data_IF_868759581574
#
_entry.id   IF_868759581574
#
_cell.length_a   1.000
_cell.length_b   1.000
_cell.length_c   1.000
_cell.angle_alpha   90.00
_cell.angle_beta   90.00
_cell.angle_gamma   90.00
#
_symmetry.space_group_name_H-M   'P 1'
#
loop_
_entity.id
_entity.type
_entity.pdbx_description
1 polymer ?
#
# COMPACT_ATOMS: atom_id res chain seq x y z
N UNK A 1 -12.59 0.93 22.43
CA UNK A 1 -11.36 -0.02 21.87
C UNK A 1 -11.32 -0.73 21.07
N UNK A 2 -10.71 0.94 20.38
CA UNK A 2 -10.16 0.28 18.69
C UNK A 2 -8.91 0.49 18.30
N UNK A 3 -8.48 -1.03 18.40
CA UNK A 3 -7.57 -1.49 18.09
C UNK A 3 -6.46 0.00 16.75
N UNK A 4 -5.75 0.27 16.22
CA UNK A 4 -5.12 1.01 15.68
C UNK A 4 -4.90 -0.10 14.73
N UNK A 5 -5.18 -0.07 13.13
CA UNK A 5 -4.16 -1.05 12.29
C UNK A 5 -2.98 -0.48 12.40
N UNK A 6 -1.79 -1.61 12.06
CA UNK A 6 -0.66 -1.30 11.91
C UNK A 6 -0.33 -1.48 10.15
N UNK A 7 0.50 -0.73 9.73
CA UNK A 7 1.29 -0.96 8.50
C UNK A 7 2.37 -2.09 8.31
N UNK A 8 1.85 -3.68 8.12
CA UNK A 8 2.22 -4.50 7.93
C UNK A 8 2.29 -5.53 6.88
N UNK A 9 3.66 -5.55 6.64
CA UNK A 9 4.51 -6.29 5.52
C UNK A 9 3.94 -7.79 5.47
N UNK A 10 2.92 -8.10 4.18
CA UNK A 10 2.73 -9.59 4.06
C UNK A 10 3.08 -10.20 2.58
N UNK A 11 4.68 -11.48 3.16
CA UNK A 11 4.74 -11.97 2.35
C UNK A 11 3.52 -12.96 1.47
N UNK A 12 3.76 -12.34 0.28
CA UNK A 12 2.48 -13.88 -0.09
C UNK A 12 3.53 -14.39 -1.07
N UNK A 13 3.91 -15.64 -0.91
CA UNK A 13 4.75 -16.64 -2.57
C UNK A 13 3.46 -17.40 -2.64
N UNK A 14 2.95 -17.53 -3.92
CA UNK A 14 2.48 -18.63 -4.90
C UNK A 14 3.18 -19.92 -4.89
N UNK A 15 2.48 -21.06 -3.51
CA UNK A 15 3.08 -21.97 -3.22
C UNK A 15 2.35 -22.57 -4.21
N UNK A 16 3.81 -23.35 -4.42
CA UNK A 16 3.69 -24.94 -4.66
C UNK A 16 3.42 -25.56 -3.85
N UNK A 17 3.05 -26.43 -3.81
CA UNK A 17 1.91 -27.71 -2.78
C UNK A 17 3.19 -27.87 -1.65
N UNK A 18 2.89 -27.80 -0.57
CA UNK A 18 3.58 -27.53 1.07
C UNK A 18 3.89 -29.40 1.48
N UNK A 19 5.01 -29.47 1.46
CA UNK A 19 5.60 -30.85 1.93
C UNK A 19 6.21 -30.74 2.82
N UNK A 20 6.83 -31.03 3.74
CA UNK A 20 7.15 -31.94 5.03
C UNK A 20 8.29 -31.49 5.49
N UNK A 21 8.68 -31.08 6.79
CA UNK A 21 9.70 -30.84 7.70
C UNK A 21 11.26 -30.04 7.36
N UNK A 22 11.21 -29.41 8.89
CA UNK A 22 13.23 -28.77 8.85
C UNK A 22 13.90 -27.63 8.29
N UNK A 23 14.77 -27.01 8.61
CA UNK A 23 15.86 -26.47 8.83
C UNK A 23 15.93 -25.49 7.66
N UNK A 24 16.23 -23.92 7.58
CA UNK A 24 17.87 -23.77 7.62
C UNK A 24 17.29 -21.88 7.35
N UNK A 25 18.46 -21.63 7.61
CA UNK A 25 18.80 -20.39 7.52
C UNK A 25 19.22 -19.86 5.94
N UNK A 26 18.43 -19.33 5.12
CA UNK A 26 18.49 -18.85 3.99
C UNK A 26 18.52 -20.00 2.54
N UNK A 27 18.08 -19.00 1.76
CA UNK A 27 18.78 -18.39 0.38
C UNK A 27 19.02 -17.30 0.11
N UNK A 28 19.79 -16.86 0.00
CA UNK A 28 20.38 -15.65 -0.75
C UNK A 28 19.42 -15.31 -1.96
N UNK A 29 18.67 -14.66 -2.04
CA UNK A 29 17.76 -14.20 -3.20
C UNK A 29 18.71 -14.34 -4.22
N UNK A 30 18.51 -14.67 -5.95
CA UNK A 30 19.06 -14.49 -6.48
C UNK A 30 19.37 -13.25 -7.23
N UNK A 31 20.39 -12.75 -7.71
CA UNK A 31 20.22 -11.52 -8.13
C UNK A 31 19.73 -11.24 -9.63
N UNK A 32 18.71 -11.82 -9.58
CA UNK A 32 17.03 -11.78 -10.79
C UNK A 32 16.76 -10.00 -10.37
N UNK A 33 15.82 -9.37 -11.20
CA UNK A 33 15.15 -8.90 -11.48
C UNK A 33 14.33 -8.72 -10.43
N UNK A 34 14.31 -8.05 -9.10
CA UNK A 34 12.72 -8.22 -8.05
C UNK A 34 11.69 -7.38 -8.20
N UNK A 35 10.68 -8.37 -7.88
CA UNK A 35 9.24 -7.25 -8.53
C UNK A 35 8.94 -6.49 -6.92
N UNK A 36 8.11 -5.90 -6.77
CA UNK A 36 7.69 -5.04 -5.86
C UNK A 36 5.73 -4.99 -6.08
N UNK A 37 4.60 -5.45 -5.56
CA UNK A 37 3.29 -4.80 -5.47
C UNK A 37 3.07 -4.37 -4.09
N UNK A 38 2.94 -2.57 -3.99
CA UNK A 38 2.07 -2.33 -3.36
C UNK A 38 0.80 -2.32 -3.39
N UNK A 39 0.06 -3.16 -1.92
CA UNK A 39 -1.65 -3.41 -2.05
C UNK A 39 -1.90 -2.21 -1.08
N UNK A 40 -2.92 -1.41 -1.72
CA UNK A 40 -3.66 -0.72 -0.73
C UNK A 40 -5.10 -0.65 -1.28
N UNK A 41 -5.41 -1.29 0.14
CA UNK A 41 -7.30 -1.26 0.38
C UNK A 41 -7.83 0.16 0.05
N UNK A 42 -8.90 0.63 -0.25
CA UNK A 42 -9.43 2.19 -0.22
C UNK A 42 -10.68 1.70 -0.33
N UNK A 43 -11.49 3.11 0.09
CA UNK A 43 -13.15 2.96 0.38
C UNK A 43 -13.32 4.45 0.44
N UNK A 44 -13.75 4.82 -0.34
CA UNK A 44 -14.40 6.31 -0.66
C UNK A 44 -13.48 7.52 -0.05
N UNK A 45 -12.65 7.59 -0.79
CA UNK A 45 -10.93 7.93 -0.56
C UNK A 45 -10.19 8.99 -1.64
N UNK A 46 -11.33 9.51 -2.41
CA UNK A 46 -11.09 10.17 -4.11
C UNK A 46 -10.51 11.23 -3.88
N UNK A 47 -10.49 12.08 -2.88
CA UNK A 47 -10.00 13.49 -2.14
C UNK A 47 -8.47 12.98 -2.25
N UNK A 48 -7.97 12.02 -1.57
CA UNK A 48 -6.96 11.42 -1.62
C UNK A 48 -6.23 11.11 -2.59
N UNK A 49 -6.34 10.59 -3.60
CA UNK A 49 -5.77 9.91 -4.64
C UNK A 49 -4.78 11.03 -5.03
N UNK A 50 -5.29 12.69 -5.45
CA UNK A 50 -4.45 13.36 -6.23
C UNK A 50 -3.18 13.56 -5.06
N UNK A 51 -3.07 13.15 -3.76
CA UNK A 51 -1.83 13.49 -2.93
C UNK A 51 -1.18 12.51 -2.75
N UNK A 52 -1.95 11.20 -2.43
CA UNK A 52 -0.89 9.87 -2.47
C UNK A 52 -0.54 9.83 -3.54
N UNK A 53 -0.90 9.13 -4.41
CA UNK A 53 -0.19 8.72 -6.21
C UNK A 53 0.72 9.12 -6.22
N UNK A 54 1.04 10.77 -6.45
CA UNK A 54 2.00 11.18 -7.02
C UNK A 54 3.52 11.00 -5.72
N UNK A 55 3.13 10.55 -4.39
CA UNK A 55 4.01 10.44 -3.64
C UNK A 55 4.46 9.26 -3.65
N UNK A 56 3.71 7.89 -3.89
CA UNK A 56 4.05 6.61 -3.54
C UNK A 56 4.61 6.20 -5.36
N UNK A 57 4.61 6.77 -6.54
CA UNK A 57 4.84 6.87 -7.87
C UNK A 57 6.31 7.95 -7.79
N UNK A 58 6.84 8.79 -7.04
CA UNK A 58 8.03 9.32 -7.03
C UNK A 58 8.80 8.17 -5.62
N UNK A 59 8.54 7.53 -4.77
CA UNK A 59 8.42 6.79 -3.52
C UNK A 59 9.39 5.60 -4.90
N UNK A 60 8.48 4.89 -5.56
CA UNK A 60 8.82 3.63 -6.52
C UNK A 60 10.13 3.51 -7.67
N UNK A 61 9.85 4.79 -7.81
CA UNK A 61 10.81 5.13 -8.39
C UNK A 61 12.54 5.14 -8.22
N UNK A 62 12.61 5.40 -7.18
CA UNK A 62 13.78 5.28 -6.34
C UNK A 62 13.51 3.51 -6.10
N UNK A 63 13.48 2.83 -6.12
CA UNK A 63 13.16 1.49 -5.94
C UNK A 63 14.27 0.90 -7.41
N UNK A 64 15.15 -0.02 -7.01
CA UNK A 64 15.30 -0.58 -8.13
C UNK A 64 15.08 -2.50 -8.24
N UNK A 65 13.85 -1.68 -8.60
CA UNK A 65 13.06 -2.99 -8.60
C UNK A 65 11.58 -2.82 -9.88
N UNK A 66 11.26 -3.52 -10.76
CA UNK A 66 10.11 -3.15 -11.11
C UNK A 66 8.83 -3.46 -10.02
N UNK A 67 8.04 -2.14 -10.19
CA UNK A 67 7.02 -1.84 -9.09
C UNK A 67 6.02 -1.53 -9.63
N UNK A 68 5.01 -1.97 -8.73
CA UNK A 68 3.31 -1.77 -8.89
C UNK A 68 2.87 -1.57 -7.91
N UNK A 69 1.45 -0.97 -7.97
CA UNK A 69 0.71 -0.24 -6.90
C UNK A 69 -0.40 -0.92 -6.92
N UNK A 70 -1.05 -2.00 -6.19
CA UNK A 70 -2.50 -2.66 -6.53
C UNK A 70 -3.65 -1.84 -5.76
N UNK A 71 -4.72 -0.83 -6.31
CA UNK A 71 -5.52 -0.12 -5.41
C UNK A 71 -6.60 -1.31 -5.09
N UNK A 72 -7.09 -1.86 -4.39
CA UNK A 72 -8.52 -2.67 -3.88
C UNK A 72 -9.87 -2.00 -3.05
N UNK A 73 -10.00 -1.46 -4.15
CA UNK A 73 -12.19 -0.83 -3.91
C UNK A 73 -12.57 -1.52 -3.16
N UNK A 74 -12.82 -1.23 -2.28
CA UNK A 74 -13.79 -1.99 -1.29
C UNK A 74 -15.42 -1.66 -1.66
N UNK A 75 -15.66 -1.55 -2.75
CA UNK A 75 -16.75 -1.40 -3.61
C UNK A 75 -17.08 0.05 -3.00
N UNK A 76 -16.36 1.10 -3.07
CA UNK A 76 -16.59 2.54 -3.31
C UNK A 76 -17.93 3.26 -3.62
N UNK A 77 -19.09 3.85 -3.20
CA UNK A 77 -19.86 4.75 -3.62
C UNK A 77 -19.61 6.09 -4.02
N UNK A 78 -18.28 6.81 -3.93
CA UNK A 78 -18.14 7.82 -4.57
C UNK A 78 -16.99 7.65 -6.01
N UNK A 79 -16.70 8.88 -6.47
CA UNK A 79 -15.74 8.98 -7.41
C UNK A 79 -14.41 8.03 -7.39
N UNK A 80 -14.00 7.75 -6.35
CA UNK A 80 -12.96 6.76 -5.57
C UNK A 80 -12.33 5.44 -7.14
N UNK A 81 -13.77 4.86 -7.99
CA UNK A 81 -12.97 3.30 -8.69
C UNK A 81 -13.29 4.00 -10.11
N UNK A 82 -14.22 5.25 -10.12
CA UNK A 82 -13.89 6.26 -11.31
C UNK A 82 -12.81 6.87 -11.88
N UNK A 83 -12.21 7.42 -10.54
CA UNK A 83 -10.74 8.16 -10.96
C UNK A 83 -9.79 7.16 -10.89
N UNK A 84 -9.61 5.89 -10.16
CA UNK A 84 -8.77 4.87 -10.56
C UNK A 84 -8.79 4.36 -11.81
N UNK A 85 -10.06 3.62 -12.25
CA UNK A 85 -10.30 3.49 -13.43
C UNK A 85 -9.11 4.50 -14.71
N UNK A 86 -9.47 5.74 -14.57
CA UNK A 86 -9.38 6.76 -15.45
C UNK A 86 -7.88 7.00 -15.18
N UNK A 87 -7.03 6.72 -14.42
CA UNK A 87 -5.72 7.25 -13.52
C UNK A 87 -5.23 5.88 -14.27
N UNK A 88 -5.37 4.51 -13.99
CA UNK A 88 -4.68 3.58 -14.38
C UNK A 88 -4.50 3.30 -15.71
N UNK A 89 -5.52 3.54 -16.19
CA UNK A 89 -5.29 3.95 -18.15
C UNK A 89 -4.01 4.47 -18.55
N UNK A 90 -3.57 5.31 -18.39
CA UNK A 90 -2.20 6.25 -18.38
C UNK A 90 -1.44 5.65 -17.80
N UNK A 91 -1.39 4.61 -16.71
CA UNK A 91 -0.45 4.43 -15.66
C UNK A 91 -0.61 3.01 -15.82
N UNK A 92 0.30 2.36 -16.79
CA UNK A 92 0.55 1.03 -16.32
C UNK A 92 0.65 -0.02 -15.52
N UNK A 93 1.23 0.51 -14.66
CA UNK A 93 2.36 0.40 -13.36
C UNK A 93 0.93 0.48 -12.18
N UNK A 94 0.03 1.49 -12.41
CA UNK A 94 -0.85 1.22 -11.56
C UNK A 94 -2.29 0.30 -12.33
N UNK A 95 -2.89 -0.45 -10.64
CA UNK A 95 -4.24 -1.57 -11.25
C UNK A 95 -4.83 -0.99 -9.84
N UNK A 96 -6.42 -1.57 -10.57
CA UNK A 96 -7.51 -1.47 -9.66
C UNK A 96 -8.18 -2.91 -9.45
N UNK A 97 -8.13 -3.10 -8.16
CA UNK A 97 -9.07 -4.51 -8.06
C UNK A 97 -10.53 -4.07 -7.88
N UNK A 98 -11.17 -3.81 -8.03
CA UNK A 98 -12.89 -3.42 -7.50
C UNK A 98 -13.31 -4.36 -7.05
N UNK A 99 -14.08 -4.89 -5.71
CA UNK A 99 -14.58 -5.55 -4.94
C UNK A 99 -16.39 -5.33 -5.27
N UNK A 100 -17.04 -5.50 -5.63
CA UNK A 100 -18.56 -6.06 -6.43
C UNK A 100 -19.39 -5.08 -5.10
N UNK A 101 -18.91 -4.39 -3.71
CA UNK A 101 -19.72 -3.85 -2.63
C UNK A 101 -18.81 -4.07 -1.67
N UNK A 102 -19.33 -3.09 -0.52
CA UNK A 102 -18.48 -3.01 0.48
C UNK A 102 -18.23 -4.75 1.53
N UNK A 103 -16.62 -5.18 1.78
CA UNK A 103 -16.74 -6.43 2.58
C UNK A 103 -16.21 -6.09 3.84
N UNK A 104 -15.37 -4.81 3.53
CA UNK A 104 -14.21 -4.44 5.04
C UNK A 104 -13.13 -4.61 4.47
N UNK A 105 -12.34 -4.23 4.94
CA UNK A 105 -10.87 -3.80 5.00
C UNK A 105 -9.91 -5.08 5.18
N UNK A 106 -10.31 -5.88 6.12
CA UNK A 106 -9.76 -7.02 5.88
C UNK A 106 -9.89 -8.18 4.50
N UNK A 107 -10.97 -8.23 4.14
CA UNK A 107 -11.33 -9.36 2.88
C UNK A 107 -10.85 -8.21 1.53
N UNK A 108 -10.97 -7.15 1.89
CA UNK A 108 -10.17 -6.14 0.85
C UNK A 108 -8.56 -6.04 0.77
N UNK A 109 -7.72 -6.45 1.58
CA UNK A 109 -6.39 -7.22 1.76
C UNK A 109 -6.47 -8.15 1.74
N UNK A 110 -7.10 -8.91 1.68
CA UNK A 110 -6.98 -10.72 1.26
C UNK A 110 -7.53 -11.05 0.13
N UNK A 111 -7.86 -10.13 -0.47
CA UNK A 111 -8.07 -10.13 -2.48
C UNK A 111 -6.72 -9.40 -3.34
N UNK A 112 -6.60 -8.30 -2.38
CA UNK A 112 -5.33 -7.51 -2.54
C UNK A 112 -3.93 -8.34 -3.05
N UNK A 113 -3.96 -9.34 -1.83
CA UNK A 113 -2.79 -10.28 -1.52
C UNK A 113 -2.98 -11.48 -2.69
N UNK A 114 -3.94 -11.94 -2.96
CA UNK A 114 -4.48 -13.38 -3.72
C UNK A 114 -4.30 -12.29 -5.02
N UNK A 115 -4.02 -11.13 -5.66
CA UNK A 115 -4.08 -10.53 -6.89
C UNK A 115 -2.28 -9.98 -6.74
N UNK A 116 -1.99 -10.23 -6.12
CA UNK A 116 -0.44 -9.65 -6.10
C UNK A 116 0.43 -10.27 -6.53
N UNK A 117 0.67 -10.39 -7.99
CA UNK A 117 2.16 -10.93 -8.50
C UNK A 117 3.45 -9.74 -8.18
N UNK A 118 4.07 -10.21 -7.00
CA UNK A 118 5.69 -10.41 -7.06
C UNK A 118 5.71 -10.65 -6.39
N UNK A 119 7.33 -10.41 -6.30
CA UNK A 119 8.65 -11.39 -5.03
C UNK A 119 8.31 -10.71 -3.85
N UNK A 120 7.93 -9.50 -3.33
CA UNK A 120 7.74 -8.82 -2.86
C UNK A 120 6.34 -7.82 -2.57
N UNK A 121 5.36 -7.96 -1.46
CA UNK A 121 4.00 -7.51 -1.29
C UNK A 121 4.20 -6.35 0.23
N UNK A 122 3.93 -5.08 -0.51
CA UNK A 122 3.73 -3.98 0.44
C UNK A 122 3.04 -3.77 0.79
N UNK A 123 1.99 -4.01 2.07
CA UNK A 123 0.47 -3.03 2.54
C UNK A 123 0.46 -1.88 2.89
N UNK A 124 -0.10 -0.69 2.84
CA UNK A 124 -0.22 0.65 2.36
C UNK A 124 -1.61 0.82 2.86
N UNK A 125 -2.02 1.58 4.03
CA UNK A 125 -2.91 2.21 4.44
C UNK A 125 -3.35 4.10 3.47
N UNK A 126 -4.45 3.39 2.95
CA UNK A 126 -4.86 5.30 2.20
C UNK A 126 -4.59 6.83 2.63
N UNK A 127 -4.67 6.04 4.25
CA UNK A 127 -5.09 6.76 5.32
C UNK A 127 -4.09 8.65 5.57
N UNK A 128 -3.05 8.65 4.12
CA UNK A 128 -1.55 9.74 4.25
C UNK A 128 -1.26 9.56 5.85
N UNK A 129 -1.33 8.52 7.05
CA UNK A 129 -1.03 8.65 7.88
C UNK A 129 1.32 8.14 7.98
N UNK A 130 0.93 7.52 7.23
CA UNK A 130 2.74 6.87 7.03
C UNK A 130 2.88 7.42 5.25
N UNK A 131 4.24 8.01 5.39
CA UNK A 131 4.45 8.60 4.57
C UNK A 131 5.38 7.62 3.29
N UNK A 132 4.59 7.62 2.25
CA UNK A 132 5.07 6.07 1.07
C UNK A 132 6.77 6.52 0.88
N UNK A 133 7.41 7.39 1.35
CA UNK A 133 8.72 7.32 2.01
C UNK A 133 9.53 6.21 2.62
N UNK A 134 8.94 5.79 3.55
CA UNK A 134 8.91 4.59 4.22
C UNK A 134 9.54 3.27 3.42
N UNK A 135 8.80 3.29 2.16
CA UNK A 135 8.43 2.27 1.03
C UNK A 135 10.26 1.98 0.82
N UNK A 136 10.81 2.89 0.61
CA UNK A 136 12.57 2.81 0.45
C UNK A 136 13.36 1.53 1.70
N UNK A 137 12.58 2.11 2.87
CA UNK A 137 13.11 1.73 4.01
C UNK A 137 12.67 -0.23 4.55
N UNK A 138 11.75 -0.02 3.85
CA UNK A 138 10.99 -1.70 3.96
C UNK A 138 11.95 -2.32 2.66
N UNK A 139 12.32 -1.98 1.75
CA UNK A 139 13.12 -2.47 0.77
C UNK A 139 14.15 -2.41 0.76
N UNK A 140 14.93 -2.17 1.28
CA UNK A 140 16.21 -2.14 2.05
C UNK A 140 16.74 -3.20 2.87
N UNK A 141 15.26 -3.50 3.59
CA UNK A 141 15.21 -4.46 4.91
C UNK A 141 15.39 -6.47 3.67
N UNK A 142 14.09 -5.85 3.08
CA UNK A 142 14.01 -6.90 1.88
C UNK A 142 15.30 -7.47 0.89
N UNK A 143 16.11 -6.40 0.64
CA UNK A 143 17.55 -6.56 0.34
C UNK A 143 18.04 -7.63 1.06
N UNK A 144 18.58 -6.88 2.42
CA UNK A 144 18.89 -7.92 3.71
C UNK A 144 18.48 -9.16 4.17
N UNK A 145 17.58 -9.89 3.15
CA UNK A 145 16.95 -10.97 3.06
C UNK A 145 16.19 -11.08 4.49
N UNK A 146 15.27 -9.93 4.61
CA UNK A 146 14.62 -10.54 5.55
C UNK A 146 13.12 -10.87 5.32
N UNK A 147 12.21 -11.80 5.60
CA UNK A 147 10.86 -12.30 4.88
C UNK A 147 9.84 -11.34 5.62
N UNK A 148 10.12 -11.18 6.47
CA UNK A 148 8.53 -10.38 7.12
C UNK A 148 8.97 -8.85 7.92
N UNK A 149 8.62 -7.65 7.50
CA UNK A 149 9.24 -6.60 7.80
C UNK A 149 7.79 -6.28 8.49
N UNK A 150 7.84 -5.00 9.66
CA UNK A 150 7.05 -4.59 10.51
C UNK A 150 7.41 -3.34 10.53
N UNK A 151 6.27 -2.39 10.59
CA UNK A 151 6.71 -0.88 10.58
C UNK A 151 5.92 -0.74 12.04
N UNK A 152 6.98 -0.21 13.13
CA UNK A 152 6.89 0.20 14.47
C UNK A 152 7.08 2.04 14.43
N UNK A 153 5.74 2.38 14.87
CA UNK A 153 5.95 4.04 15.21
C UNK A 153 6.80 4.07 16.46
N UNK A 154 7.87 4.37 16.23
CA UNK A 154 9.17 4.29 17.14
C UNK A 154 8.78 5.25 18.51
N UNK A 155 8.23 6.36 17.76
CA UNK A 155 7.19 7.56 19.67
C UNK A 155 6.44 8.44 19.23
N UNK A 156 5.83 9.12 19.76
CA UNK A 156 5.30 10.32 19.44
C UNK A 156 5.90 11.59 19.95
N UNK A 157 7.01 11.56 20.10
CA UNK A 157 7.88 12.72 20.46
C UNK A 157 8.55 13.29 19.62
N UNK A 158 7.85 14.66 19.04
CA UNK A 158 8.74 15.57 18.02
C UNK A 158 8.01 16.39 17.27
N UNK A 159 7.21 15.55 16.33
CA UNK A 159 6.81 16.35 15.06
C UNK A 159 5.20 16.44 14.73
N UNK A 160 4.25 15.83 15.22
CA UNK A 160 3.43 15.25 14.96
C UNK A 160 1.40 15.93 15.09
N UNK A 161 1.54 16.87 16.02
CA UNK A 161 0.21 17.76 16.12
C UNK A 161 0.04 18.57 15.20
N UNK A 162 0.76 19.71 14.91
CA UNK A 162 0.54 20.89 14.07
C UNK A 162 0.86 20.40 12.14
N UNK A 163 1.19 18.94 12.20
CA UNK A 163 1.25 18.83 10.63
C UNK A 163 0.12 18.10 10.50
N UNK A 164 -0.19 16.90 11.28
CA UNK A 164 -1.41 16.09 11.29
C UNK A 164 -2.38 17.08 11.68
N UNK A 165 -2.88 17.84 11.88
CA UNK A 165 -4.29 18.91 11.47
C UNK A 165 -4.02 19.56 10.75
N UNK A 166 -2.98 20.11 9.92
CA UNK A 166 -3.23 20.84 8.59
C UNK A 166 -3.54 19.39 7.43
N UNK A 167 -2.90 18.36 7.25
CA UNK A 167 -3.30 17.75 6.24
C UNK A 167 -5.12 17.12 6.25
N UNK A 168 -6.18 17.18 7.53
CA UNK A 168 -7.45 16.88 7.89
C UNK A 168 -7.95 18.29 7.90
N UNK A 169 -7.48 19.42 7.74
CA UNK A 169 -8.24 20.74 7.42
C UNK A 169 -7.90 20.54 5.96
N UNK A 170 -6.79 20.89 5.72
CA UNK A 170 -6.35 21.02 4.04
C UNK A 170 -7.47 20.10 3.36
N UNK A 171 -7.59 18.51 3.75
CA UNK A 171 -9.22 17.87 3.09
C UNK A 171 -10.63 18.57 3.87
N UNK A 172 -10.52 19.56 4.95
CA UNK A 172 -12.03 19.73 5.14
C UNK A 172 -11.93 20.82 4.29
N UNK A 173 -10.85 21.71 4.27
CA UNK A 173 -11.32 23.52 3.41
C UNK A 173 -11.53 22.16 1.79
N UNK A 174 -10.79 21.76 1.26
CA UNK A 174 -11.09 21.16 0.04
C UNK A 174 -12.53 20.78 0.07
N UNK A 175 -13.05 19.97 0.60
CA UNK A 175 -14.48 19.58 0.61
C UNK A 175 -15.40 20.81 0.61
N UNK A 176 -15.39 21.88 1.22
CA UNK A 176 -15.63 23.22 1.48
C UNK A 176 -15.84 23.68 -0.16
N UNK A 177 -14.64 23.85 -0.30
CA UNK A 177 -14.47 24.40 -2.11
C UNK A 177 -15.19 23.76 -3.06
N UNK A 178 -15.00 22.52 -3.06
CA UNK A 178 -15.91 21.74 -4.13
C UNK A 178 -17.40 21.25 -3.79
N UNK A 179 -18.41 21.88 -2.95
CA UNK A 179 -19.30 22.33 -3.38
C UNK A 179 -20.34 23.87 -4.06
N UNK A 180 -19.63 24.21 -5.33
CA UNK A 180 -20.59 24.70 -5.91
C UNK A 180 -20.07 24.28 -7.24
#
# INVERSE_FOLDING_TARGET
MQRKLKTSFLLHRSTTPFSGAHAMAQPSHPATLRTLCVVIPIYNEVEVLPILLPRLLHALATIPAESAILFVDDGSDDATGQWLTAFSAQHTEVGLLQLSRNFGKEAALTAGLDHADADAVLIIDADLQDPPELITAFWEKFEQGFDVIYGQRASRDGDSWLKRTTASLFYRLMQRLSRT
#
